data_IF_287762861317
#
_entry.id   IF_287762861317
#
_cell.length_a   1.000
_cell.length_b   1.000
_cell.length_c   1.000
_cell.angle_alpha   90.00
_cell.angle_beta   90.00
_cell.angle_gamma   90.00
#
_symmetry.space_group_name_H-M   'P 1'
#
loop_
_entity.id
_entity.type
_entity.pdbx_description
1 polymer ?
#
# COMPACT_ATOMS: atom_id res chain seq x y z
N UNK A 1 -1.27 -24.14 -9.67
CA UNK A 1 -1.43 -22.98 -8.16
C UNK A 1 -1.63 -21.94 -8.30
N UNK A 2 -2.52 -21.43 -7.37
CA UNK A 2 -2.78 -20.24 -7.79
C UNK A 2 -1.78 -19.14 -7.23
N UNK A 3 -0.94 -17.97 -7.34
CA UNK A 3 -0.19 -17.48 -6.55
C UNK A 3 -1.22 -16.86 -4.88
N UNK A 4 0.07 -17.07 -4.46
CA UNK A 4 -0.79 -16.25 -2.86
C UNK A 4 -0.89 -15.00 -2.90
N UNK A 5 -2.41 -14.74 -2.30
CA UNK A 5 -2.73 -13.30 -2.41
C UNK A 5 -1.84 -12.74 -1.94
N UNK A 6 -1.21 -12.66 -0.60
CA UNK A 6 -0.25 -11.85 0.46
C UNK A 6 0.92 -11.19 -0.93
N UNK A 7 1.71 -12.15 -1.77
CA UNK A 7 2.55 -11.72 -2.97
C UNK A 7 1.59 -10.44 -3.78
N UNK A 8 0.96 -10.13 -3.63
CA UNK A 8 0.17 -8.83 -4.83
C UNK A 8 0.06 -8.01 -3.53
N UNK A 9 0.55 -7.91 -2.71
CA UNK A 9 0.03 -6.86 -1.23
C UNK A 9 0.69 -5.83 -1.38
N UNK A 10 0.71 -4.53 -1.62
CA UNK A 10 1.68 -3.38 -1.59
C UNK A 10 1.11 -2.23 -0.33
N UNK A 11 2.41 -1.56 0.10
CA UNK A 11 2.46 -0.57 1.23
C UNK A 11 0.99 0.09 0.50
N UNK A 12 0.31 1.04 1.39
CA UNK A 12 -0.77 1.27 1.79
C UNK A 12 -2.19 1.04 1.21
N UNK A 13 -1.84 -0.17 0.62
CA UNK A 13 -3.31 -1.35 0.22
C UNK A 13 -3.85 -1.19 2.33
N UNK A 14 -5.16 -1.42 1.62
CA UNK A 14 -6.23 -1.73 2.97
C UNK A 14 -6.62 -3.06 2.27
N UNK A 15 -6.26 -4.04 3.16
CA UNK A 15 -6.45 -5.34 3.38
C UNK A 15 -7.09 -6.23 4.73
N UNK A 16 -8.50 -7.05 4.49
CA UNK A 16 -8.97 -8.17 5.02
C UNK A 16 -7.96 -8.89 5.88
N UNK A 17 -8.20 -8.98 7.39
CA UNK A 17 -6.96 -10.00 7.61
C UNK A 17 -7.68 -10.79 8.86
N UNK A 18 -7.60 -11.88 9.35
CA UNK A 18 -8.25 -12.96 10.22
C UNK A 18 -9.38 -13.18 9.91
N UNK A 19 -10.67 -12.39 10.53
CA UNK A 19 -11.82 -12.89 11.07
C UNK A 19 -12.91 -11.55 10.23
N UNK A 20 -12.27 -10.64 10.38
CA UNK A 20 -12.86 -9.50 9.61
C UNK A 20 -12.51 -7.90 9.99
N UNK A 21 -10.97 -8.04 10.44
CA UNK A 21 -10.59 -7.09 10.80
C UNK A 21 -10.05 -6.05 9.41
N UNK A 22 -10.26 -4.54 9.25
CA UNK A 22 -9.55 -4.22 8.04
C UNK A 22 -8.23 -3.22 8.28
N UNK A 23 -7.14 -3.35 8.09
CA UNK A 23 -5.70 -2.94 8.33
C UNK A 23 -5.11 -2.42 6.96
N UNK A 24 -4.76 -1.00 7.48
CA UNK A 24 -3.50 -0.70 6.01
C UNK A 24 -2.18 -0.76 6.72
N UNK A 25 -1.89 -1.67 5.13
CA UNK A 25 -0.83 -2.24 5.04
C UNK A 25 0.57 -0.57 5.36
N UNK A 26 1.12 -0.92 6.47
CA UNK A 26 2.58 -0.03 6.75
C UNK A 26 3.83 -0.23 5.67
N UNK A 27 4.22 -1.47 6.05
CA UNK A 27 5.23 -1.59 4.83
C UNK A 27 5.31 -3.25 5.56
N UNK A 28 6.19 -4.32 4.31
CA UNK A 28 6.56 -5.51 4.71
C UNK A 28 8.17 -6.11 4.95
N UNK A 29 8.62 -7.08 5.53
CA UNK A 29 9.42 -8.10 5.25
C UNK A 29 9.26 -8.92 4.72
N UNK A 30 10.46 -9.25 4.06
CA UNK A 30 10.48 -10.81 3.05
C UNK A 30 10.97 -12.05 4.00
N UNK A 31 10.82 -12.81 3.41
CA UNK A 31 11.19 -13.97 4.08
C UNK A 31 12.44 -14.82 4.05
N UNK A 32 13.23 -15.61 4.52
CA UNK A 32 14.78 -15.87 4.54
C UNK A 32 15.12 -16.14 3.00
N UNK A 33 14.31 -16.88 2.09
CA UNK A 33 14.49 -17.28 0.75
C UNK A 33 14.08 -15.95 0.16
N UNK A 34 13.45 -15.29 -0.21
CA UNK A 34 13.69 -14.12 -0.65
C UNK A 34 13.20 -12.53 0.18
N UNK A 35 14.01 -12.37 0.33
CA UNK A 35 13.58 -10.54 1.33
C UNK A 35 13.19 -9.69 0.57
N UNK A 36 12.67 -9.70 -0.86
CA UNK A 36 11.54 -8.88 -1.41
C UNK A 36 10.42 -9.73 -1.34
N UNK A 37 10.05 -11.22 -1.00
CA UNK A 37 8.64 -11.64 -0.90
C UNK A 37 7.83 -11.58 0.00
N UNK A 38 7.07 -10.31 -0.06
CA UNK A 38 6.43 -10.22 1.30
C UNK A 38 5.42 -11.64 2.16
N UNK A 39 6.12 -11.62 3.10
CA UNK A 39 6.09 -13.09 4.34
C UNK A 39 5.44 -12.12 5.46
N UNK A 40 5.90 -10.81 6.04
CA UNK A 40 5.54 -10.40 7.20
C UNK A 40 4.85 -8.93 7.23
N UNK A 41 3.88 -8.45 7.54
CA UNK A 41 3.27 -7.22 7.29
C UNK A 41 2.93 -6.69 8.48
N UNK A 42 3.48 -4.87 8.75
CA UNK A 42 3.27 -4.23 9.51
C UNK A 42 1.92 -3.27 8.82
N UNK A 43 0.53 -3.83 9.92
CA UNK A 43 -0.87 -3.55 9.40
C UNK A 43 -1.12 -2.02 10.41
N UNK A 44 -1.75 -1.12 10.25
CA UNK A 44 -2.66 -0.50 11.05
C UNK A 44 -4.32 -0.54 11.35
N UNK A 45 -4.31 -1.41 12.16
CA UNK A 45 -5.79 -1.40 11.86
C UNK A 45 -6.92 -0.51 11.70
N UNK A 46 -7.59 -0.52 11.12
CA UNK A 46 -8.61 1.08 10.67
C UNK A 46 -9.78 1.78 11.91
N UNK A 47 -10.19 0.43 12.72
CA UNK A 47 -10.60 0.89 13.45
C UNK A 47 -10.62 1.25 15.22
N UNK A 48 -9.19 0.93 15.50
CA UNK A 48 -8.20 0.87 16.37
C UNK A 48 -7.38 1.60 16.38
N UNK A 49 -6.98 1.59 15.45
CA UNK A 49 -5.43 2.42 14.94
C UNK A 49 -4.12 1.49 15.06
N UNK A 50 -4.34 0.34 16.07
CA UNK A 50 -3.39 -0.84 16.66
C UNK A 50 -2.58 -0.86 15.70
N UNK A 51 -1.18 -0.96 15.58
CA UNK A 51 -0.32 -0.92 14.84
C UNK A 51 0.29 -2.61 15.51
N UNK A 52 0.22 -3.42 14.48
CA UNK A 52 0.98 -4.93 15.04
C UNK A 52 1.14 -5.71 13.65
N UNK A 53 2.31 -6.56 13.33
CA UNK A 53 2.71 -7.33 12.74
C UNK A 53 2.04 -8.56 12.37
N UNK A 54 1.50 -9.07 11.15
CA UNK A 54 0.19 -10.08 10.94
C UNK A 54 1.65 -11.22 9.60
N UNK A 55 1.43 -12.48 9.96
CA UNK A 55 1.54 -12.79 8.65
C UNK A 55 1.10 -12.97 7.69
N UNK A 56 1.45 -13.28 5.72
CA UNK A 56 1.12 -12.66 5.19
C UNK A 56 -0.05 -13.79 4.94
N UNK A 57 -0.65 -15.13 5.25
CA UNK A 57 -1.14 -15.90 5.72
C UNK A 57 -2.40 -15.75 5.93
N UNK A 58 -2.51 -14.42 7.07
CA UNK A 58 -3.64 -13.73 7.44
C UNK A 58 -4.62 -12.96 6.94
N UNK A 59 -3.69 -12.60 5.53
CA UNK A 59 -4.69 -11.89 4.58
C UNK A 59 -5.63 -12.47 3.53
N UNK A 60 -6.87 -12.27 4.02
CA UNK A 60 -7.42 -12.89 2.86
C UNK A 60 -7.88 -11.99 1.88
N UNK A 61 -8.18 -11.06 1.85
CA UNK A 61 -8.06 -10.06 0.56
C UNK A 61 -7.78 -8.72 0.53
N UNK A 62 -7.61 -8.12 -0.70
CA UNK A 62 -7.26 -6.70 -0.74
C UNK A 62 -8.60 -5.37 -1.18
N UNK A 63 -9.22 -4.93 0.10
CA UNK A 63 -10.18 -4.16 0.03
C UNK A 63 -10.02 -2.73 -0.92
N UNK A 64 -8.74 -2.34 -0.63
CA UNK A 64 -8.96 -1.06 -1.31
C UNK A 64 -6.54 -1.01 -1.74
N UNK A 65 -6.67 -0.53 -3.14
CA UNK A 65 -5.44 -0.30 -3.49
C UNK A 65 -5.21 1.01 -3.29
N UNK A 66 -3.52 0.86 -2.99
CA UNK A 66 -2.92 1.86 -3.49
C UNK A 66 -2.69 2.33 -4.35
N UNK A 67 -3.49 4.05 -4.94
CA UNK A 67 -3.43 4.23 -6.07
C UNK A 67 -3.28 5.50 -5.78
N UNK A 68 -1.31 5.69 -6.52
CA UNK A 68 -0.78 7.40 -6.50
C UNK A 68 -1.66 7.91 -7.72
N UNK A 69 -2.66 8.38 -7.55
CA UNK A 69 -3.43 9.45 -8.39
C UNK A 69 -2.46 10.58 -8.74
N UNK A 70 -1.39 10.48 -9.82
CA UNK A 70 -0.41 11.99 -10.16
C UNK A 70 -1.25 12.99 -10.47
N UNK A 71 -1.85 13.78 -9.57
CA UNK A 71 -2.16 15.04 -9.75
C UNK A 71 -1.72 15.62 -11.35
N UNK A 72 -2.19 15.70 -12.16
CA UNK A 72 -1.84 16.40 -13.70
C UNK A 72 -1.77 17.81 -12.92
N UNK A 73 -0.24 18.16 -13.15
CA UNK A 73 0.29 19.68 -12.32
C UNK A 73 -0.90 20.68 -13.34
N UNK A 74 -1.27 21.65 -12.07
CA UNK A 74 -2.25 22.30 -12.56
C UNK A 74 -2.34 23.66 -13.92
N UNK A 75 -2.76 23.66 -14.53
CA UNK A 75 -2.60 24.86 -15.83
C UNK A 75 -1.92 25.63 -14.95
N UNK A 76 -2.39 26.33 -13.77
CA UNK A 76 -1.44 27.33 -13.50
C UNK A 76 0.18 27.10 -13.12
N UNK A 77 0.43 25.56 -13.00
CA UNK A 77 1.96 25.85 -13.01
C UNK A 77 2.66 26.06 -14.12
N UNK A 78 1.86 25.15 -15.13
CA UNK A 78 2.30 25.50 -17.01
C UNK A 78 2.46 26.99 -17.63
N UNK A 79 1.64 27.89 -16.56
CA UNK A 79 1.00 29.48 -16.97
C UNK A 79 2.66 30.06 -16.08
N UNK A 80 2.79 29.65 -14.97
CA UNK A 80 3.62 30.04 -14.37
C UNK A 80 5.01 29.78 -14.95
N UNK A 81 5.78 28.79 -15.37
CA UNK A 81 6.50 27.94 -16.11
C UNK A 81 6.74 29.08 -17.33
N UNK A 82 5.99 29.27 -18.58
CA UNK A 82 5.97 30.04 -19.51
C UNK A 82 6.24 31.30 -19.26
N UNK A 83 5.58 31.73 -18.30
CA UNK A 83 6.09 33.38 -17.92
C UNK A 83 7.19 33.68 -17.40
N UNK A 84 8.14 32.75 -16.73
CA UNK A 84 9.72 32.47 -16.30
C UNK A 84 10.30 32.65 -17.50
N UNK A 85 10.21 31.80 -18.33
CA UNK A 85 11.20 31.62 -19.93
C UNK A 85 11.18 32.70 -20.67
N UNK A 86 10.09 34.03 -20.33
CA UNK A 86 9.95 34.96 -21.33
C UNK A 86 10.65 36.45 -20.62
N UNK A 87 11.25 36.19 -19.68
CA UNK A 87 11.99 37.33 -18.94
C UNK A 87 13.36 37.06 -19.04
#
# INVERSE_FOLDING_TARGET
MDTPLFLKVKCGDAVLYEKDQIGKVLTFVGGSRDPYAPSLFQIANVDSGEIRWIHGEEVTDIVSEYRTTIKKPSSLYWQIQQQQQQQ
#
